data_IF_030883626582
#
_entry.id   IF_030883626582
#
_cell.length_a   1.000
_cell.length_b   1.000
_cell.length_c   1.000
_cell.angle_alpha   90.00
_cell.angle_beta   90.00
_cell.angle_gamma   90.00
#
_symmetry.space_group_name_H-M   'P 1'
#
loop_
_entity.id
_entity.type
_entity.pdbx_description
1 polymer ?
#
# COMPACT_ATOMS: atom_id res chain seq x y z
N UNK A 1 -0.63 -26.36 -2.32
CA UNK A 1 -0.89 -25.10 -2.10
C UNK A 1 -2.38 -24.82 -1.71
N UNK A 2 -2.38 -23.76 -0.67
CA UNK A 2 -4.22 -23.73 -0.33
C UNK A 2 -5.30 -23.57 -0.94
N UNK A 3 -6.12 -23.93 -0.50
CA UNK A 3 -7.58 -24.27 -0.97
C UNK A 3 -8.14 -22.77 -0.80
N UNK A 4 -7.62 -21.95 -2.28
CA UNK A 4 -8.31 -20.02 -1.57
C UNK A 4 -9.46 -20.46 -2.27
N UNK A 5 -10.26 -19.50 -1.27
CA UNK A 5 -11.78 -19.40 -1.82
C UNK A 5 -12.18 -18.70 -2.67
N UNK A 6 -13.54 -18.53 -3.41
CA UNK A 6 -14.05 -18.02 -4.40
C UNK A 6 -13.91 -16.58 -4.49
N UNK A 7 -14.19 -15.82 -3.40
CA UNK A 7 -13.58 -14.46 -3.22
C UNK A 7 -12.06 -14.27 -3.15
N UNK A 8 -11.44 -14.96 -2.70
CA UNK A 8 -10.11 -14.95 -2.35
C UNK A 8 -9.54 -14.81 -4.06
N UNK A 9 -10.30 -15.39 -5.02
CA UNK A 9 -9.54 -16.14 -6.26
C UNK A 9 -10.29 -14.43 -7.42
N UNK A 10 -11.65 -14.26 -6.79
CA UNK A 10 -11.66 -13.08 -7.36
C UNK A 10 -10.90 -11.59 -7.37
N UNK A 11 -10.89 -11.74 -5.80
CA UNK A 11 -9.62 -10.60 -5.57
C UNK A 11 -8.24 -10.78 -6.22
N UNK A 12 -7.83 -11.75 -6.28
CA UNK A 12 -6.48 -11.86 -6.95
C UNK A 12 -6.58 -11.94 -8.65
N UNK A 13 -7.65 -12.11 -9.07
CA UNK A 13 -7.93 -11.88 -10.32
C UNK A 13 -8.13 -10.53 -10.53
N UNK A 14 -8.68 -9.53 -9.77
CA UNK A 14 -8.52 -7.78 -10.09
C UNK A 14 -7.53 -7.71 -9.58
N UNK A 15 -6.64 -7.82 -8.96
CA UNK A 15 -5.27 -7.26 -8.35
C UNK A 15 -4.20 -7.83 -9.62
N UNK A 16 -4.63 -8.56 -10.22
CA UNK A 16 -3.68 -9.25 -11.38
C UNK A 16 -4.33 -8.49 -13.38
N UNK A 17 -5.42 -8.45 -12.82
CA UNK A 17 -6.16 -7.53 -14.36
C UNK A 17 -6.01 -5.28 -14.09
N UNK A 18 -5.10 -5.51 -12.77
CA UNK A 18 -4.76 -4.01 -12.04
C UNK A 18 -6.23 -2.80 -11.37
N UNK A 19 -7.32 -3.78 -11.58
CA UNK A 19 -8.41 -2.88 -11.37
C UNK A 19 -8.12 -2.83 -9.44
N UNK A 20 -7.37 -2.96 -9.05
CA UNK A 20 -7.09 -2.19 -7.91
C UNK A 20 -5.45 -1.76 -7.42
N UNK A 21 -5.17 -1.28 -8.60
CA UNK A 21 -4.22 -0.38 -8.68
C UNK A 21 -4.15 0.73 -8.35
N UNK A 22 -3.05 1.57 -7.94
CA UNK A 22 -2.95 2.78 -7.21
C UNK A 22 -2.97 2.96 -5.92
N UNK A 23 -3.32 3.99 -5.13
CA UNK A 23 -2.77 4.76 -3.78
C UNK A 23 -3.98 4.00 -2.91
N UNK A 24 -3.28 3.12 -1.85
CA UNK A 24 -3.96 2.62 -0.65
C UNK A 24 -4.46 3.20 0.43
N UNK A 25 -5.37 3.79 0.64
CA UNK A 25 -5.36 5.00 1.92
C UNK A 25 -4.66 5.84 1.58
N UNK A 26 -4.27 6.95 2.91
CA UNK A 26 -3.69 7.98 3.07
C UNK A 26 -2.24 7.80 2.67
N UNK A 27 -1.39 8.93 2.54
CA UNK A 27 -0.09 9.24 3.18
C UNK A 27 0.33 9.50 4.84
N UNK A 28 1.19 8.71 5.48
CA UNK A 28 1.48 8.64 6.50
C UNK A 28 2.65 9.20 7.06
N UNK A 29 2.93 11.01 7.17
CA UNK A 29 3.92 11.82 7.77
C UNK A 29 4.07 11.23 8.89
N UNK A 30 5.74 10.83 9.39
CA UNK A 30 5.63 10.66 10.45
C UNK A 30 6.56 11.94 11.35
N UNK A 31 6.11 11.85 12.62
CA UNK A 31 7.02 13.24 13.23
C UNK A 31 8.28 13.19 12.96
N UNK A 32 9.41 12.81 12.28
CA UNK A 32 10.54 12.88 11.90
C UNK A 32 10.58 13.37 10.43
N UNK A 33 9.75 13.57 10.17
CA UNK A 33 9.47 14.37 8.41
C UNK A 33 9.16 13.50 7.12
N UNK A 34 9.55 11.57 7.46
CA UNK A 34 9.28 11.03 6.67
C UNK A 34 7.64 10.54 6.40
N UNK A 35 7.55 10.21 4.88
CA UNK A 35 6.18 9.90 4.56
C UNK A 35 6.54 8.44 4.09
N UNK A 36 5.62 8.26 4.74
CA UNK A 36 5.40 6.34 4.50
C UNK A 36 3.43 6.54 3.51
N UNK A 37 3.28 5.56 2.49
CA UNK A 37 2.97 5.34 1.94
C UNK A 37 2.43 4.19 1.05
N UNK A 38 1.41 3.37 0.71
CA UNK A 38 0.70 2.05 0.08
C UNK A 38 0.55 2.35 -1.12
N UNK A 39 0.77 1.37 -2.37
CA UNK A 39 0.25 2.04 -3.71
C UNK A 39 0.20 0.09 -4.02
N UNK A 40 -0.72 0.04 -4.82
CA UNK A 40 -0.58 -1.52 -5.49
C UNK A 40 -0.50 -0.83 -7.15
N UNK A 41 0.87 -1.19 -7.50
CA UNK A 41 1.70 -1.66 -8.92
C UNK A 41 1.21 -3.02 -9.00
N UNK A 42 0.61 -2.92 -10.54
CA UNK A 42 0.40 -4.28 -11.65
C UNK A 42 0.35 -5.45 -11.05
N UNK A 43 -0.87 -5.06 -9.93
CA UNK A 43 -1.04 -5.68 -9.05
C UNK A 43 -0.52 -6.34 -7.80
N UNK A 44 0.68 -5.83 -7.52
CA UNK A 44 1.44 -5.82 -6.26
C UNK A 44 1.58 -4.94 -5.23
N UNK A 45 0.86 -5.14 -4.37
CA UNK A 45 1.13 -4.29 -3.07
C UNK A 45 2.44 -3.97 -2.82
N UNK A 46 2.45 -2.35 -2.68
CA UNK A 46 4.04 -2.15 -2.11
C UNK A 46 3.59 -1.07 -1.07
N UNK A 47 4.85 -1.22 -0.67
CA UNK A 47 4.65 0.10 0.70
C UNK A 47 5.99 0.96 0.57
N UNK A 48 6.11 2.06 0.39
CA UNK A 48 7.06 3.06 0.38
C UNK A 48 7.33 3.87 1.50
N UNK A 49 8.41 4.24 1.90
CA UNK A 49 8.79 5.04 2.59
C UNK A 49 9.70 5.72 2.12
N UNK A 50 9.54 7.25 2.42
CA UNK A 50 10.49 8.71 2.06
C UNK A 50 11.08 9.18 3.27
N UNK A 51 12.10 8.88 3.31
CA UNK A 51 12.97 9.80 4.29
C UNK A 51 12.58 11.59 4.95
N UNK A 52 13.12 12.03 5.19
CA UNK A 52 12.87 13.83 5.17
C UNK A 52 13.33 14.18 4.23
N UNK A 53 12.54 15.03 3.81
CA UNK A 53 12.81 15.79 3.02
C UNK A 53 13.89 17.13 3.67
N UNK A 54 15.35 17.05 3.14
CA UNK A 54 16.16 18.38 3.73
C UNK A 54 16.17 19.17 3.20
N UNK A 55 16.01 20.49 3.06
CA UNK A 55 15.83 21.20 2.49
C UNK A 55 17.37 22.08 2.96
N UNK A 56 17.82 22.19 2.18
CA UNK A 56 19.22 23.10 2.36
C UNK A 56 19.40 24.31 1.10
N UNK A 57 19.75 25.65 2.41
CA UNK A 57 19.18 27.09 1.93
C UNK A 57 20.76 27.21 1.19
N UNK A 58 21.51 27.15 0.22
CA UNK A 58 22.77 27.41 -0.26
C UNK A 58 22.79 29.03 -0.81
N UNK A 59 22.20 29.90 -0.29
CA UNK A 59 22.82 30.74 -0.60
C UNK A 59 21.91 31.94 -1.66
N UNK A 60 21.61 31.26 -2.53
CA UNK A 60 20.77 31.17 -3.99
C UNK A 60 19.74 30.77 -4.15
N UNK A 61 19.36 29.48 -4.33
CA UNK A 61 18.48 28.43 -4.11
C UNK A 61 17.82 27.50 -3.05
N UNK A 62 16.79 27.63 -3.07
CA UNK A 62 16.21 26.15 -2.10
C UNK A 62 16.49 24.81 -2.57
N UNK A 63 17.82 24.11 -2.43
CA UNK A 63 17.63 22.72 -3.07
C UNK A 63 17.07 21.85 -2.17
N UNK A 64 15.76 21.16 -3.20
CA UNK A 64 14.69 20.62 -2.06
C UNK A 64 15.75 18.67 -2.42
N UNK A 65 16.47 18.28 -1.64
CA UNK A 65 16.78 16.89 -1.66
C UNK A 65 16.04 15.89 -1.20
N UNK A 66 14.88 15.26 -2.46
CA UNK A 66 14.33 14.34 -1.74
C UNK A 66 14.63 13.39 -0.68
N UNK A 67 13.59 12.89 -0.14
CA UNK A 67 14.26 11.73 0.65
C UNK A 67 14.42 10.77 0.12
N UNK A 68 15.59 9.98 0.89
CA UNK A 68 15.61 8.14 0.29
C UNK A 68 14.64 7.83 0.01
N UNK A 69 14.01 7.40 -0.66
CA UNK A 69 13.13 6.68 -1.03
C UNK A 69 13.14 4.92 -0.69
N UNK A 70 12.66 3.97 0.34
CA UNK A 70 13.17 2.89 0.63
C UNK A 70 11.65 2.16 0.58
N UNK A 71 11.68 1.17 -0.08
CA UNK A 71 11.08 0.01 0.26
C UNK A 71 10.92 -0.68 1.25
N UNK A 72 9.59 -0.43 1.73
CA UNK A 72 9.71 -1.54 3.50
C UNK A 72 8.85 -2.87 3.17
N UNK A 73 7.91 -3.08 2.40
CA UNK A 73 7.46 -4.21 1.93
C UNK A 73 6.74 -4.48 0.85
N UNK A 74 6.58 -5.67 0.50
CA UNK A 74 6.18 -6.02 -0.92
C UNK A 74 5.53 -7.26 -0.81
N UNK A 75 4.42 -7.35 -1.38
CA UNK A 75 3.67 -8.33 -1.33
C UNK A 75 3.52 -9.00 -2.53
N UNK A 76 4.39 -10.00 -2.93
CA UNK A 76 4.60 -10.87 -4.31
C UNK A 76 3.77 -12.06 -3.65
N UNK A 77 3.57 -12.90 -3.15
CA UNK A 77 2.94 -13.93 -3.67
C UNK A 77 1.39 -13.70 -3.46
N UNK A 78 0.60 -14.69 -3.64
CA UNK A 78 -1.14 -14.93 -3.51
C UNK A 78 -1.42 -14.68 -2.20
N UNK A 79 -0.70 -15.44 -1.26
CA UNK A 79 -0.94 -15.43 -0.03
C UNK A 79 -0.67 -13.76 0.82
N UNK A 80 0.12 -13.73 -0.06
CA UNK A 80 0.59 -12.15 1.07
C UNK A 80 -0.02 -10.76 0.42
N UNK A 81 -0.91 -11.20 -0.88
CA UNK A 81 -1.49 -10.14 -1.50
C UNK A 81 -2.81 -9.96 -0.55
N UNK A 82 -3.64 -11.52 -0.56
CA UNK A 82 -4.60 -11.81 0.67
C UNK A 82 -4.33 -11.44 2.09
N UNK A 83 -3.24 -11.06 2.66
CA UNK A 83 -3.18 -10.80 3.71
C UNK A 83 -2.94 -9.12 3.41
N UNK A 84 -2.29 -9.08 2.95
CA UNK A 84 -2.47 -7.18 2.07
C UNK A 84 -4.22 -6.64 2.47
N UNK A 85 -4.95 -7.11 1.57
CA UNK A 85 -6.45 -7.09 1.31
C UNK A 85 -6.91 -7.59 2.90
N UNK A 86 -6.65 -8.21 3.55
CA UNK A 86 -7.34 -8.60 4.70
C UNK A 86 -6.95 -7.50 5.44
N UNK A 87 -5.38 -6.91 5.78
CA UNK A 87 -5.28 -5.76 6.53
C UNK A 87 -5.55 -4.11 6.06
N UNK A 88 -5.44 -3.81 5.11
CA UNK A 88 -5.77 -2.97 4.09
C UNK A 88 -6.74 -2.61 3.13
N UNK A 89 -7.51 -3.74 2.63
CA UNK A 89 -8.55 -3.24 1.84
C UNK A 89 -9.77 -2.36 2.43
N UNK A 90 -10.16 -2.53 3.78
CA UNK A 90 -10.66 -1.69 4.08
C UNK A 90 -10.32 0.43 4.06
N UNK A 91 -9.26 0.69 3.24
CA UNK A 91 -9.08 1.55 2.96
C UNK A 91 -9.24 1.96 1.41
N UNK A 92 -9.34 1.06 0.73
CA UNK A 92 -9.77 0.58 -0.50
C UNK A 92 -11.30 1.31 -1.41
N UNK A 93 -10.90 2.05 -2.42
CA UNK A 93 -12.39 2.31 -2.63
C UNK A 93 -13.02 1.32 -3.21
N UNK A 94 -12.78 0.03 -3.54
CA UNK A 94 -13.30 -0.90 -4.18
C UNK A 94 -13.81 -1.81 -3.06
N UNK A 95 -15.01 -2.21 -3.74
CA UNK A 95 -16.23 -2.75 -2.48
C UNK A 95 -15.86 -4.15 -2.07
N UNK A 96 -15.13 -5.29 -2.73
CA UNK A 96 -14.95 -6.03 -2.59
C UNK A 96 -13.73 -6.52 -1.72
N UNK A 97 -12.55 -5.49 -1.89
CA UNK A 97 -11.80 -5.42 -1.11
C UNK A 97 -12.22 -4.98 0.43
N UNK A 98 -12.73 -3.83 0.25
CA UNK A 98 -13.20 -3.61 1.82
C UNK A 98 -14.42 -4.79 2.25
N UNK A 99 -15.07 -5.58 1.55
CA UNK A 99 -15.86 -6.53 2.36
C UNK A 99 -14.73 -7.25 2.69
N UNK A 100 -13.24 -7.98 2.04
CA UNK A 100 -13.14 -9.04 2.36
C UNK A 100 -12.52 -8.39 3.96
N UNK A 101 -11.65 -7.12 3.66
CA UNK A 101 -10.93 -6.69 4.66
C UNK A 101 -11.79 -6.77 6.17
N UNK A 102 -13.48 -6.27 5.91
CA UNK A 102 -14.50 -6.16 6.95
C UNK A 102 -14.84 -7.53 7.38
N UNK A 103 -14.49 -8.78 7.19
CA UNK A 103 -14.75 -10.10 7.35
C UNK A 103 -13.81 -9.99 8.24
N UNK A 104 -12.73 -9.60 8.10
CA UNK A 104 -11.16 -10.02 9.39
C UNK A 104 -11.16 -9.03 10.72
N UNK A 105 -11.35 -8.37 10.22
CA UNK A 105 -11.46 -6.91 11.53
C UNK A 105 -12.96 -7.63 12.84
N UNK A 106 -11.98 -7.28 13.97
CA UNK A 106 -12.55 -7.93 14.85
C UNK A 106 -13.69 -6.75 15.15
N UNK A 107 -14.92 -7.31 15.51
CA UNK A 107 -16.33 -6.69 15.90
C UNK A 107 -15.93 -6.44 17.63
N UNK A 108 -16.42 -5.59 18.09
CA UNK A 108 -15.30 -4.77 19.06
C UNK A 108 -17.56 -5.05 20.12
#
# INVERSE_FOLDING_TARGET
MGRKTKEEKGLLAKLLSGALDGQVGDDLTTSGGSTVWTTIKDGKPVRYKEGPTKKFFNGKENERIPGVKHTLEEWNTDDEKLSFLQKFGWLMKDEDARKYSSIFKPKK
#
